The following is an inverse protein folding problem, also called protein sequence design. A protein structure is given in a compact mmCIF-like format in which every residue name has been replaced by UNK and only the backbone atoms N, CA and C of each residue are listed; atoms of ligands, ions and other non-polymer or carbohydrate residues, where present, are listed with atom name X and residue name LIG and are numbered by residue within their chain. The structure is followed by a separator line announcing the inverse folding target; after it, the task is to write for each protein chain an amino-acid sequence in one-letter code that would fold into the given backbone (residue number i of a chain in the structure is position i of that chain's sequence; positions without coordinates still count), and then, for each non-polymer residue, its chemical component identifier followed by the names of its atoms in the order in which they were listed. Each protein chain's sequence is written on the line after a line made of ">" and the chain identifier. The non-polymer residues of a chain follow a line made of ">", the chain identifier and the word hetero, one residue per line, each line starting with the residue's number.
data_IF_710471310632
#
_entry.id   IF_710471310632
#
_cell.length_a   1.000
_cell.length_b   1.000
_cell.length_c   1.000
_cell.angle_alpha   90.00
_cell.angle_beta   90.00
_cell.angle_gamma   90.00
#
_symmetry.space_group_name_H-M   'P 1'
#
loop_
_entity.id
_entity.type
_entity.pdbx_description
1 polymer ?
#
# COMPACT_ATOMS: atom_id res chain seq x y z
N UNK A 1 10.69 20.26 5.98
CA UNK A 1 10.77 20.40 4.26
C UNK A 1 11.27 18.82 4.07
N UNK A 2 10.17 18.20 4.17
CA UNK A 2 10.88 16.68 4.20
C UNK A 2 10.86 16.05 2.11
N UNK A 3 11.93 15.39 2.05
CA UNK A 3 12.34 15.13 1.16
C UNK A 3 10.97 14.07 0.84
N UNK A 4 10.29 14.45 -0.10
CA UNK A 4 9.20 12.74 -0.75
C UNK A 4 10.14 12.44 -1.82
N UNK A 5 10.46 11.53 -1.39
CA UNK A 5 10.93 10.70 -2.07
C UNK A 5 11.26 10.90 -3.40
N UNK A 6 11.64 10.82 -4.15
CA UNK A 6 11.95 11.22 -5.76
C UNK A 6 11.13 9.95 -6.54
N UNK A 7 11.04 8.87 -6.17
CA UNK A 7 10.54 7.93 -6.34
C UNK A 7 9.12 7.89 -6.51
N UNK A 8 8.28 8.36 -5.75
CA UNK A 8 6.51 8.83 -5.21
C UNK A 8 6.33 9.73 -6.20
N UNK A 9 6.83 10.74 -6.59
CA UNK A 9 6.48 11.56 -7.95
C UNK A 9 6.42 10.95 -9.09
N UNK A 10 6.79 9.82 -9.67
CA UNK A 10 7.15 8.88 -10.30
C UNK A 10 6.22 7.48 -10.70
N UNK A 11 5.62 7.17 -9.86
CA UNK A 11 4.21 6.82 -9.72
C UNK A 11 2.86 6.96 -9.98
N UNK A 12 2.96 8.27 -9.74
CA UNK A 12 1.73 9.02 -9.76
C UNK A 12 1.85 10.27 -9.67
N UNK A 13 1.35 10.77 -10.91
CA UNK A 13 1.34 11.97 -11.44
C UNK A 13 0.44 13.00 -11.10
N UNK A 14 -0.68 12.44 -10.13
CA UNK A 14 -1.25 13.35 -9.14
C UNK A 14 -1.52 13.71 -7.90
N UNK A 15 -1.94 14.64 -7.75
CA UNK A 15 -2.05 14.95 -6.15
C UNK A 15 -3.21 15.05 -5.79
N UNK A 16 -3.71 14.54 -5.02
CA UNK A 16 -4.93 14.73 -4.28
C UNK A 16 -5.04 15.38 -2.96
N UNK A 17 -5.72 16.17 -3.08
CA UNK A 17 -6.37 17.14 -2.01
C UNK A 17 -7.78 16.81 -1.05
N UNK A 18 -6.80 16.97 0.33
CA UNK A 18 -8.69 16.77 0.59
C UNK A 18 -8.77 15.12 0.85
N UNK A 19 -8.37 13.73 0.62
CA UNK A 19 -9.44 12.75 0.91
C UNK A 19 -9.97 12.83 2.38
N UNK A 20 -10.83 12.14 1.91
CA UNK A 20 -11.50 11.71 3.49
C UNK A 20 -11.38 10.20 3.33
N UNK A 21 -11.50 9.13 2.28
CA UNK A 21 -11.20 8.14 2.40
C UNK A 21 -9.63 7.41 1.18
N UNK A 22 -9.23 6.39 1.62
CA UNK A 22 -8.04 6.07 0.72
C UNK A 22 -8.21 4.45 0.50
N UNK A 23 -8.48 3.74 -0.73
CA UNK A 23 -8.29 2.54 -1.18
C UNK A 23 -7.37 2.62 -2.11
N UNK A 24 -6.55 1.81 -1.98
CA UNK A 24 -5.31 1.27 -2.39
C UNK A 24 -4.46 0.17 -2.42
N UNK A 25 -4.39 -0.48 -3.69
CA UNK A 25 -3.68 -1.25 -4.16
C UNK A 25 -2.26 -1.55 -3.32
N UNK A 26 -2.00 -2.68 -2.62
CA UNK A 26 -1.09 -2.48 -1.31
C UNK A 26 -0.17 -4.12 -2.05
N UNK A 27 0.18 -4.52 -2.84
CA UNK A 27 0.17 -5.75 -3.52
C UNK A 27 1.46 -7.12 -2.65
N UNK A 28 2.78 -6.19 -2.86
CA UNK A 28 3.87 -7.05 -2.38
C UNK A 28 5.11 -6.16 -1.93
N UNK A 29 5.84 -6.76 -0.70
CA UNK A 29 6.73 -6.19 -0.02
C UNK A 29 8.00 -6.39 -0.88
N UNK A 30 9.10 -5.51 -1.28
CA UNK A 30 10.27 -6.22 -1.70
C UNK A 30 11.10 -7.21 -1.63
N UNK A 31 11.22 -6.68 -0.01
CA UNK A 31 11.50 -7.93 0.84
C UNK A 31 11.07 -9.33 0.50
N UNK A 32 9.83 -9.22 1.07
CA UNK A 32 9.05 -11.10 0.63
C UNK A 32 9.19 -11.14 -0.47
N UNK A 33 9.11 -10.65 -1.44
CA UNK A 33 9.55 -10.97 -2.98
C UNK A 33 10.95 -11.48 -3.46
N UNK A 34 11.99 -10.84 -2.91
CA UNK A 34 13.55 -10.90 -2.71
C UNK A 34 13.69 -12.38 -2.00
N UNK A 35 12.85 -12.75 -1.14
CA UNK A 35 12.90 -14.18 -0.21
C UNK A 35 12.38 -15.03 -1.09
N UNK A 36 11.34 -14.85 -1.73
CA UNK A 36 10.70 -15.98 -1.96
C UNK A 36 11.32 -16.22 -3.29
N UNK A 37 12.38 -15.58 -4.15
CA UNK A 37 12.74 -16.25 -5.31
C UNK A 37 13.90 -16.63 -4.62
N UNK A 38 14.49 -16.11 -3.67
CA UNK A 38 15.87 -16.72 -2.83
C UNK A 38 15.80 -18.11 -2.71
N UNK A 39 14.43 -18.60 -2.29
CA UNK A 39 13.68 -20.14 -1.79
C UNK A 39 13.35 -20.71 -3.05
N UNK A 40 13.22 -19.99 -3.83
CA UNK A 40 12.73 -20.73 -5.14
C UNK A 40 11.41 -21.04 -5.50
N UNK A 41 10.42 -19.88 -4.54
CA UNK A 41 8.85 -19.89 -4.72
C UNK A 41 8.25 -19.54 -6.24
N UNK A 42 9.36 -18.28 -6.35
CA UNK A 42 8.81 -17.09 -7.53
C UNK A 42 9.80 -17.61 -8.25
N UNK A 43 9.79 -17.98 -9.40
CA UNK A 43 10.67 -17.80 -10.74
C UNK A 43 11.32 -16.31 -10.55
N UNK A 44 12.58 -15.97 -10.91
CA UNK A 44 13.47 -14.69 -11.04
C UNK A 44 12.46 -14.15 -12.22
N UNK A 45 12.39 -14.72 -13.30
CA UNK A 45 11.77 -13.58 -14.70
C UNK A 45 10.24 -13.25 -14.11
N UNK A 46 9.63 -13.90 -13.16
CA UNK A 46 8.37 -12.93 -12.63
C UNK A 46 8.79 -11.70 -12.07
N UNK A 47 9.85 -11.35 -11.26
CA UNK A 47 10.29 -10.38 -10.45
C UNK A 47 9.93 -9.25 -11.44
N UNK A 48 10.26 -8.57 -12.46
CA UNK A 48 10.81 -7.50 -13.18
C UNK A 48 8.54 -7.37 -13.60
N UNK A 49 8.26 -8.14 -13.59
CA UNK A 49 6.54 -8.10 -14.16
C UNK A 49 5.80 -7.26 -12.63
N UNK A 50 5.90 -8.21 -11.97
CA UNK A 50 5.43 -7.69 -10.33
C UNK A 50 5.36 -6.18 -10.22
N UNK A 51 7.25 -6.13 -10.16
CA UNK A 51 7.61 -4.47 -9.91
C UNK A 51 7.17 -3.76 -10.41
N UNK A 52 6.53 -4.04 -12.10
CA UNK A 52 6.07 -3.00 -12.71
C UNK A 52 4.90 -3.14 -12.75
N UNK A 53 4.03 -3.90 -12.59
CA UNK A 53 2.62 -3.93 -12.81
C UNK A 53 2.07 -4.12 -11.79
N UNK A 54 2.44 -4.08 -10.24
CA UNK A 54 1.47 -3.88 -8.96
C UNK A 54 2.10 -2.41 -8.22
N UNK A 55 1.51 -2.12 -6.63
CA UNK A 55 1.60 -1.31 -6.05
C UNK A 55 2.45 -1.88 -4.85
N UNK A 56 4.11 -1.64 -4.44
CA UNK A 56 4.49 -1.69 -2.86
C UNK A 56 4.42 -1.31 -1.77
N UNK A 57 4.43 -2.10 -1.14
CA UNK A 57 4.20 -1.46 0.58
C UNK A 57 4.66 -0.28 0.43
N UNK A 58 5.99 0.07 0.45
CA UNK A 58 7.02 0.87 0.62
C UNK A 58 6.22 2.50 -0.01
N UNK A 59 6.00 2.36 -1.34
CA UNK A 59 5.31 3.01 -2.31
C UNK A 59 3.96 3.68 -1.35
N UNK A 60 3.23 2.81 -1.06
CA UNK A 60 1.85 2.84 -0.44
C UNK A 60 2.23 4.00 0.94
N UNK A 61 2.99 3.47 1.66
CA UNK A 61 3.33 4.03 2.75
C UNK A 61 3.77 5.64 2.54
N UNK A 62 4.83 6.17 1.23
CA UNK A 62 4.86 7.44 0.96
C UNK A 62 3.71 7.78 0.22
N UNK A 63 2.48 7.31 0.28
CA UNK A 63 1.21 8.08 -0.66
C UNK A 63 0.42 8.47 0.54
N UNK A 64 0.38 7.38 1.49
CA UNK A 64 -0.29 7.91 2.43
C UNK A 64 0.19 8.58 3.74
N UNK A 65 1.48 8.96 3.80
CA UNK A 65 2.08 10.15 4.42
C UNK A 65 2.00 11.43 3.66
N UNK A 66 1.80 11.22 2.11
CA UNK A 66 1.83 12.61 1.09
C UNK A 66 0.10 12.99 1.64
N UNK A 67 -0.50 11.88 1.82
CA UNK A 67 -2.08 11.99 1.94
C UNK A 67 -2.48 12.39 3.38
N UNK A 68 -1.87 12.31 4.24
CA UNK A 68 -2.00 12.71 5.40
C UNK A 68 -2.79 13.84 5.88
N UNK A 69 -3.84 14.04 6.32
CA UNK A 69 -5.22 15.41 6.11
C UNK A 69 -6.05 15.34 7.25
N UNK A 70 -6.45 16.16 8.01
CA UNK A 70 -7.44 16.24 9.49
C UNK A 70 -8.67 15.13 8.83
N UNK A 71 -9.49 15.13 7.68
CA UNK A 71 -10.56 14.61 6.85
C UNK A 71 -10.23 13.26 7.01
N UNK A 72 -9.08 12.43 6.53
CA UNK A 72 -9.27 11.16 6.58
C UNK A 72 -9.87 10.43 7.60
N UNK A 73 -10.32 9.31 7.25
CA UNK A 73 -11.22 8.72 7.75
C UNK A 73 -10.08 7.49 8.03
N UNK A 74 -10.49 6.76 6.78
CA UNK A 74 -10.02 5.04 6.53
C UNK A 74 -8.87 4.93 5.37
N UNK A 75 -8.04 4.06 5.41
CA UNK A 75 -7.26 3.46 4.59
C UNK A 75 -7.43 1.99 4.36
N UNK A 76 -7.83 1.28 3.18
CA UNK A 76 -8.13 0.48 2.97
C UNK A 76 -7.08 -0.22 1.79
N UNK A 77 -6.24 -1.16 1.86
CA UNK A 77 -5.47 -2.11 1.23
C UNK A 77 -6.05 -3.40 0.91
N UNK A 78 -6.08 -2.97 -0.82
CA UNK A 78 -6.41 -3.88 -2.25
C UNK A 78 -5.27 -4.79 -2.42
N UNK A 79 -5.79 -5.92 -2.96
CA UNK A 79 -5.06 -6.84 -3.65
C UNK A 79 -3.81 -7.20 -2.80
N UNK A 80 -3.44 -7.24 -2.05
CA UNK A 80 -2.46 -8.02 -1.19
C UNK A 80 -2.21 -9.35 -2.14
N UNK A 81 -0.70 -9.88 -2.52
CA UNK A 81 -0.42 -11.11 -3.18
C UNK A 81 -0.41 -12.02 -2.26
N UNK A 82 -0.58 -12.90 -2.64
CA UNK A 82 -1.06 -14.26 -1.65
C UNK A 82 0.45 -14.67 -1.38
N UNK A 83 1.49 -14.62 -2.15
CA UNK A 83 2.66 -15.14 -1.64
C UNK A 83 3.72 -13.92 -1.24
N UNK A 84 3.19 -13.01 -1.94
CA UNK A 84 4.47 -11.72 -1.24
C UNK A 84 4.02 -10.81 -0.17
N UNK A 85 3.28 -10.61 0.26
CA UNK A 85 2.55 -9.67 1.44
C UNK A 85 2.11 -10.56 2.70
N UNK A 86 1.82 -9.96 3.81
CA UNK A 86 1.51 -10.26 4.80
C UNK A 86 0.43 -9.50 5.19
N UNK A 87 -0.67 -9.83 5.54
CA UNK A 87 -2.08 -8.68 5.62
C UNK A 87 -1.49 -8.47 7.17
N UNK A 88 -1.43 -9.03 8.34
CA UNK A 88 -0.92 -8.57 9.54
C UNK A 88 0.61 -7.47 9.43
N UNK A 89 1.25 -7.72 8.91
CA UNK A 89 2.70 -7.20 8.53
C UNK A 89 1.97 -5.57 8.08
N UNK A 90 1.76 -5.63 6.70
CA UNK A 90 0.93 -4.63 5.97
C UNK A 90 0.22 -3.67 6.07
N UNK A 91 -0.57 -4.06 7.35
CA UNK A 91 -1.59 -3.41 7.95
C UNK A 91 -0.68 -2.40 8.95
N UNK A 92 0.18 -3.53 9.78
CA UNK A 92 0.49 -2.68 11.51
C UNK A 92 1.46 -1.57 10.27
N UNK A 93 2.41 -1.87 9.42
CA UNK A 93 3.18 -0.88 8.74
C UNK A 93 2.33 0.56 8.35
N UNK A 94 1.19 0.32 7.92
CA UNK A 94 0.39 1.70 7.71
C UNK A 94 -0.20 2.22 8.91
N UNK A 95 -0.56 1.30 9.25
CA UNK A 95 -1.22 1.58 11.22
C UNK A 95 -0.26 2.61 11.91
N UNK A 96 1.57 2.36 11.40
CA UNK A 96 2.30 3.13 12.31
C UNK A 96 2.59 4.44 11.76
N UNK A 97 2.11 4.82 10.43
CA UNK A 97 1.89 6.17 10.30
C UNK A 97 0.87 7.06 10.40
N UNK A 98 -0.42 6.23 10.86
CA UNK A 98 -1.87 7.10 10.80
C UNK A 98 -2.02 6.87 12.05
N UNK A 99 -3.24 7.48 12.77
CA UNK A 99 -4.00 7.06 13.62
C UNK A 99 -5.03 6.79 13.43
N UNK A 100 -5.69 6.49 11.87
CA UNK A 100 -7.20 6.57 11.18
C UNK A 100 -7.25 5.13 10.74
N UNK A 101 -8.25 4.32 10.80
CA UNK A 101 -8.53 2.95 10.76
C UNK A 101 -8.13 2.50 9.10
N UNK A 102 -6.69 1.03 9.67
CA UNK A 102 -6.70 0.90 8.74
C UNK A 102 -7.36 -0.73 8.38
N UNK A 103 -7.95 -0.73 7.19
CA UNK A 103 -8.51 -2.57 6.94
C UNK A 103 -7.59 -3.14 5.60
N UNK A 104 -7.52 -4.26 5.93
CA UNK A 104 -7.03 -5.13 4.87
C UNK A 104 -8.42 -5.43 3.68
N UNK A 105 -8.75 -5.68 2.54
CA UNK A 105 -10.41 -5.40 1.74
C UNK A 105 -10.06 -7.55 1.63
N UNK A 106 -10.89 -7.63 2.07
CA UNK A 106 -11.63 -9.17 2.09
C UNK A 106 -13.01 -9.87 1.09
N UNK A 107 -13.39 -10.76 1.09
CA UNK A 107 -14.97 -10.79 0.82
C UNK A 107 -16.31 -11.05 2.01
N UNK A 108 -16.64 -10.35 1.25
CA UNK A 108 -18.16 -9.54 1.87
C UNK A 108 -17.41 -8.22 3.10
N UNK A 109 -16.68 -7.94 2.96
CA UNK A 109 -16.12 -6.87 3.53
C UNK A 109 -16.96 -5.46 3.47
N UNK A 110 -18.21 -5.16 4.43
CA UNK A 110 -18.70 -3.94 4.14
C UNK A 110 -18.41 -2.87 5.02
N UNK A 111 -17.71 -1.63 4.49
CA UNK A 111 -18.06 -0.18 4.75
C UNK A 111 -19.04 0.76 4.57
N UNK A 112 -18.82 1.66 5.34
CA UNK A 112 -19.91 2.96 5.43
C UNK A 112 -18.51 3.81 5.13
N UNK A 113 -18.34 4.65 3.90
CA UNK A 113 -17.74 5.78 3.79
C UNK A 113 -18.61 7.60 3.86
N UNK A 114 -18.47 7.21 5.11
CA UNK A 114 -19.00 8.73 5.58
C UNK A 114 -18.22 9.73 5.43
N UNK A 115 -18.75 10.78 5.54
CA UNK A 115 -18.20 12.29 5.65
C UNK A 115 -18.83 12.54 7.49
N UNK A 116 -17.87 13.42 7.91
CA UNK A 116 -18.39 13.98 9.30
C UNK A 116 -18.68 15.38 8.92
#
# INVERSE_FOLDING_TARGET
>A
MEIISKFYLSLLEYQFNNLSHILVECNYSINILNQNIQDGIIPVAMKNRIIRSHFELDNVKEFVKANLNPKLRNIVLLHLSDNNSSCKEFRKAIESLTFESVRIADRGLRMELSER
#
